data_IF_072734058999
#
_entry.id   IF_072734058999
#
_cell.length_a   1.000
_cell.length_b   1.000
_cell.length_c   1.000
_cell.angle_alpha   90.00
_cell.angle_beta   90.00
_cell.angle_gamma   90.00
#
_symmetry.space_group_name_H-M   'P 1'
#
loop_
_entity.id
_entity.type
_entity.pdbx_description
1 polymer ?
#
# COMPACT_ATOMS: atom_id res chain seq x y z
N UNK A 1 -13.38 8.17 6.89
CA UNK A 1 -12.51 7.52 6.31
C UNK A 1 -11.24 7.33 6.43
N UNK A 2 -11.12 5.80 6.68
CA UNK A 2 -9.72 5.37 7.05
C UNK A 2 -8.42 5.60 5.94
N UNK A 3 -7.60 5.14 6.57
CA UNK A 3 -6.33 5.53 5.88
C UNK A 3 -6.14 5.08 4.70
N UNK A 4 -6.59 3.22 5.27
CA UNK A 4 -6.44 2.43 3.48
C UNK A 4 -7.58 3.06 2.89
N UNK A 5 -8.82 3.58 2.79
CA UNK A 5 -9.60 3.52 2.34
C UNK A 5 -9.22 5.06 1.81
N UNK A 6 -8.69 6.26 2.10
CA UNK A 6 -8.16 7.11 1.52
C UNK A 6 -6.96 6.59 0.00
N UNK A 7 -6.33 5.92 0.82
CA UNK A 7 -5.06 5.05 0.10
C UNK A 7 -5.52 4.73 -1.66
N UNK A 8 -6.43 3.85 -1.00
CA UNK A 8 -7.19 3.17 -2.37
C UNK A 8 -7.86 4.19 -3.46
N UNK A 9 -8.62 5.37 -2.56
CA UNK A 9 -9.40 5.92 -3.45
C UNK A 9 -8.78 7.16 -4.38
N UNK A 10 -7.37 8.01 -3.72
CA UNK A 10 -6.49 8.07 -4.40
C UNK A 10 -5.57 7.81 -5.37
N UNK A 11 -5.46 6.32 -4.97
CA UNK A 11 -4.61 5.55 -6.66
C UNK A 11 -5.09 5.42 -7.15
N UNK A 12 -6.77 4.85 -6.91
CA UNK A 12 -7.99 4.35 -7.97
C UNK A 12 -7.88 5.28 -8.66
N UNK A 13 -8.41 7.22 -8.32
CA UNK A 13 -8.21 8.61 -9.19
C UNK A 13 -7.23 8.70 -9.90
N UNK A 14 -5.89 7.99 -9.70
CA UNK A 14 -5.16 8.44 -10.01
C UNK A 14 -4.42 6.88 -11.45
N UNK A 15 -5.51 6.36 -11.66
CA UNK A 15 -5.55 5.17 -12.82
C UNK A 15 -4.87 4.31 -12.40
N UNK A 16 -4.39 3.93 -11.06
CA UNK A 16 -3.53 2.53 -10.58
C UNK A 16 -4.73 1.67 -10.23
N UNK A 17 -5.27 0.59 -10.72
CA UNK A 17 -5.88 -0.51 -9.65
C UNK A 17 -5.40 -1.12 -8.90
N UNK A 18 -6.33 -1.22 -7.92
CA UNK A 18 -6.17 -1.29 -6.48
C UNK A 18 -7.25 -2.25 -6.17
N UNK A 19 -6.94 -2.84 -5.11
CA UNK A 19 -7.49 -4.24 -4.62
C UNK A 19 -7.43 -4.24 -2.93
N UNK A 20 -8.85 -5.00 -2.29
CA UNK A 20 -8.69 -5.04 -0.55
C UNK A 20 -8.00 -6.17 -0.71
N UNK A 21 -7.20 -6.73 0.27
CA UNK A 21 -6.64 -7.83 0.95
C UNK A 21 -7.94 -9.07 0.39
N UNK A 22 -7.12 -10.38 -0.59
CA UNK A 22 -8.36 -11.37 -0.58
C UNK A 22 -9.25 -10.82 -1.67
N UNK A 23 -9.07 -9.98 -2.54
CA UNK A 23 -9.87 -9.60 -3.50
C UNK A 23 -9.19 -10.29 -4.69
N UNK A 24 -8.10 -9.99 -5.01
CA UNK A 24 -7.56 -10.36 -6.21
C UNK A 24 -7.12 -11.63 -6.42
N UNK A 25 -7.96 -12.58 -7.50
CA UNK A 25 -7.13 -13.89 -7.35
C UNK A 25 -6.81 -14.20 -8.57
N UNK A 26 -5.81 -15.48 -8.49
CA UNK A 26 -5.82 -16.15 -10.01
C UNK A 26 -3.98 -15.18 -10.77
N UNK A 27 -4.16 -15.49 -11.49
CA UNK A 27 -2.40 -15.07 -11.63
C UNK A 27 -2.74 -13.56 -12.35
N UNK A 28 -1.54 -12.68 -11.84
CA UNK A 28 -1.13 -11.40 -12.37
C UNK A 28 -1.75 -11.21 -13.70
N UNK A 29 -2.48 -10.61 -14.13
CA UNK A 29 -2.67 -9.89 -15.87
C UNK A 29 -2.11 -8.40 -16.10
N UNK A 30 -2.28 -7.60 -14.90
CA UNK A 30 -1.56 -6.65 -15.05
C UNK A 30 -1.26 -5.68 -13.96
N UNK A 31 -0.46 -4.68 -13.57
CA UNK A 31 -0.26 -4.41 -12.40
C UNK A 31 -1.41 -3.68 -11.78
N UNK A 32 -1.39 -4.39 -10.74
CA UNK A 32 -1.99 -4.04 -9.08
C UNK A 32 -1.57 -3.56 -8.11
N UNK A 33 -2.29 -2.71 -6.77
CA UNK A 33 -2.01 -2.57 -5.51
C UNK A 33 -2.89 -3.76 -4.74
N UNK A 34 -2.43 -3.69 -3.78
CA UNK A 34 -3.45 -4.38 -2.63
C UNK A 34 -3.22 -3.51 -1.53
N UNK A 35 -3.97 -3.01 -0.90
CA UNK A 35 -4.18 -1.96 -0.14
C UNK A 35 -3.99 -3.07 1.39
N UNK A 36 -3.36 -2.77 2.34
CA UNK A 36 -3.67 -3.29 3.64
C UNK A 36 -3.16 -2.51 5.03
N UNK A 37 -4.35 -2.51 5.78
CA UNK A 37 -4.11 -1.34 7.07
C UNK A 37 -3.37 -2.51 7.85
N UNK A 38 -2.25 -1.71 8.48
CA UNK A 38 -1.94 -2.50 9.55
C UNK A 38 -2.69 -1.69 11.01
N UNK A 39 -2.24 -2.65 12.08
CA UNK A 39 -2.55 -2.09 13.44
C UNK A 39 -2.84 -0.86 14.04
N UNK A 40 -3.23 -0.42 14.87
CA UNK A 40 -2.79 0.77 15.58
C UNK A 40 -1.71 1.06 16.64
N UNK A 41 -1.13 1.69 16.44
CA UNK A 41 -0.12 1.68 17.28
C UNK A 41 -0.41 1.74 18.71
N UNK A 42 -1.13 1.91 18.77
CA UNK A 42 -1.56 2.85 20.43
C UNK A 42 -1.22 1.75 21.33
N UNK A 43 -0.95 0.94 21.19
CA UNK A 43 -0.79 -0.05 22.08
C UNK A 43 -0.13 0.53 23.01
N UNK A 44 -0.18 0.46 23.22
CA UNK A 44 0.50 0.74 24.72
C UNK A 44 0.47 1.76 25.18
N UNK A 45 0.21 2.37 24.82
CA UNK A 45 1.01 3.76 25.34
C UNK A 45 0.54 4.34 25.84
N UNK A 46 -0.41 3.81 26.50
CA UNK A 46 -0.72 4.43 27.81
C UNK A 46 -1.57 5.55 27.59
N UNK A 47 -1.84 6.44 28.14
CA UNK A 47 -2.88 7.08 27.79
C UNK A 47 -2.51 7.57 26.65
N UNK A 48 -2.08 7.56 25.96
CA UNK A 48 -2.05 7.65 24.67
C UNK A 48 -3.18 7.25 23.75
N UNK A 49 -3.73 6.02 24.18
CA UNK A 49 -4.83 5.46 23.74
C UNK A 49 -5.26 6.43 22.72
N UNK A 50 -5.90 6.26 21.31
CA UNK A 50 -6.41 7.03 20.80
C UNK A 50 -5.55 8.23 19.73
N UNK A 51 -4.42 8.08 20.22
CA UNK A 51 -3.27 8.60 19.44
C UNK A 51 -2.52 8.47 18.36
N UNK A 52 -2.50 7.06 18.81
CA UNK A 52 -1.74 5.80 17.58
C UNK A 52 -1.97 6.66 16.49
N UNK A 53 -0.52 5.67 15.67
CA UNK A 53 -0.53 6.01 14.36
C UNK A 53 -1.13 4.45 13.25
N UNK A 54 -1.42 4.55 12.36
CA UNK A 54 -1.58 3.37 11.75
C UNK A 54 -0.84 3.81 10.70
N UNK A 55 -0.58 1.86 10.61
CA UNK A 55 0.20 1.98 8.85
C UNK A 55 -0.22 2.00 7.62
N UNK A 56 0.01 2.14 6.28
CA UNK A 56 -0.36 1.31 5.62
C UNK A 56 -0.04 0.88 4.57
N UNK A 57 0.35 -0.50 4.24
CA UNK A 57 1.16 -1.27 3.55
C UNK A 57 0.90 -1.38 1.93
N UNK A 58 1.32 -1.33 1.00
CA UNK A 58 0.70 -1.12 -0.40
C UNK A 58 1.85 -2.20 -1.01
N UNK A 59 1.08 -3.56 -1.53
CA UNK A 59 1.43 -4.64 -2.03
C UNK A 59 1.31 -4.29 -3.45
N UNK A 60 2.59 -4.07 -4.10
CA UNK A 60 2.52 -3.28 -5.79
C UNK A 60 2.89 -5.12 -6.17
N UNK A 61 1.91 -5.08 -7.11
CA UNK A 61 2.22 -6.13 -8.42
C UNK A 61 2.45 -6.31 -9.39
N UNK A 62 3.09 -7.22 -10.49
CA UNK A 62 3.38 -6.52 -11.74
C UNK A 62 3.64 -8.09 -12.21
N UNK A 63 2.90 -8.41 -13.55
CA UNK A 63 3.22 -10.17 -14.10
C UNK A 63 4.68 -10.36 -14.06
N UNK A 64 4.64 -11.44 -13.67
CA UNK A 64 6.15 -12.12 -13.62
C UNK A 64 7.22 -11.41 -15.10
N UNK A 65 6.48 -12.09 -15.80
CA UNK A 65 7.36 -12.04 -17.17
C UNK A 65 7.11 -10.52 -18.08
N UNK A 66 5.90 -9.75 -18.14
CA UNK A 66 6.03 -8.68 -18.91
C UNK A 66 5.87 -7.34 -17.80
N UNK A 67 5.55 -7.41 -16.89
CA UNK A 67 5.90 -6.54 -15.89
C UNK A 67 7.28 -5.70 -15.47
N UNK A 68 6.84 -4.24 -15.24
CA UNK A 68 8.45 -3.89 -14.64
C UNK A 68 8.32 -3.23 -13.30
N UNK A 69 8.56 -3.92 -12.78
CA UNK A 69 7.89 -3.73 -10.82
C UNK A 69 8.57 -2.09 -10.71
N UNK A 70 9.89 -2.32 -10.83
CA UNK A 70 10.59 -0.81 -10.03
C UNK A 70 10.03 0.45 -11.22
N UNK A 71 9.48 0.29 -12.85
CA UNK A 71 8.74 1.45 -12.59
C UNK A 71 7.32 1.64 -12.52
N UNK A 72 6.59 0.42 -11.93
CA UNK A 72 5.48 0.52 -11.33
C UNK A 72 5.16 0.67 -9.89
N UNK A 73 6.75 0.92 -9.14
CA UNK A 73 6.75 1.09 -7.59
C UNK A 73 7.29 2.34 -7.77
N UNK A 74 7.56 3.25 -8.84
CA UNK A 74 8.22 4.15 -9.17
C UNK A 74 6.91 5.39 -9.41
N UNK A 75 5.51 4.84 -10.14
CA UNK A 75 4.14 5.40 -10.80
C UNK A 75 3.38 5.53 -9.33
N UNK A 76 3.32 4.56 -7.96
CA UNK A 76 2.57 4.25 -6.90
C UNK A 76 3.25 5.30 -6.14
N UNK A 77 4.35 5.49 -6.02
CA UNK A 77 5.51 6.52 -5.09
C UNK A 77 5.09 7.93 -5.27
N UNK A 78 5.10 7.87 -6.82
CA UNK A 78 4.67 9.53 -7.35
C UNK A 78 3.30 9.84 -6.96
N UNK A 79 2.30 8.79 -7.10
CA UNK A 79 0.94 9.17 -6.67
C UNK A 79 0.83 9.22 -5.49
N UNK A 80 1.48 9.17 -4.81
CA UNK A 80 1.05 8.95 -2.92
C UNK A 80 1.87 10.18 -2.30
N UNK A 81 2.53 10.53 -3.53
CA UNK A 81 3.44 11.62 -3.09
C UNK A 81 2.06 13.01 -2.67
N UNK A 82 0.67 13.20 -3.52
CA UNK A 82 0.17 14.10 -2.96
C UNK A 82 -0.71 14.09 -1.79
N UNK A 83 -0.45 13.13 -1.05
CA UNK A 83 -1.21 12.60 -0.21
C UNK A 83 -0.04 12.94 1.60
N UNK A 84 1.16 13.45 1.14
CA UNK A 84 2.13 13.45 1.62
C UNK A 84 1.50 14.56 3.37
N UNK A 85 0.36 14.90 3.54
CA UNK A 85 0.04 15.42 4.53
C UNK A 85 -0.32 14.56 5.08
N UNK A 86 -1.07 13.58 5.07
CA UNK A 86 -1.76 12.92 5.20
C UNK A 86 -1.26 10.89 5.56
N UNK A 87 -0.36 10.82 4.67
CA UNK A 87 0.48 9.18 4.94
C UNK A 87 1.97 9.77 3.86
N UNK A 88 2.95 9.75 5.33
CA UNK A 88 3.92 9.47 4.86
C UNK A 88 5.06 7.91 4.84
N UNK A 89 5.64 8.12 3.44
CA UNK A 89 6.28 6.25 3.79
C UNK A 89 7.11 6.56 4.65
N UNK A 90 7.58 5.16 5.53
CA UNK A 90 8.04 5.22 6.42
C UNK A 90 10.01 5.00 5.97
N UNK A 91 9.82 4.59 4.76
CA UNK A 91 10.78 4.12 4.79
C UNK A 91 11.22 2.66 4.82
N UNK A 92 10.53 2.34 4.99
CA UNK A 92 10.14 0.35 4.41
C UNK A 92 9.91 0.03 3.35
N UNK A 93 10.32 -0.56 2.83
CA UNK A 93 10.07 -1.03 1.38
C UNK A 93 10.79 -2.28 1.88
N UNK A 94 9.81 -3.19 0.83
CA UNK A 94 10.16 -4.67 0.93
C UNK A 94 11.13 -5.41 -0.40
N UNK A 95 11.58 -6.11 0.04
CA UNK A 95 12.50 -6.52 -0.96
C UNK A 95 11.64 -7.05 -2.39
N UNK A 96 12.46 -7.22 -3.76
CA UNK A 96 11.33 -8.05 -4.39
C UNK A 96 11.23 -9.52 -4.62
N UNK A 97 10.29 -9.47 -4.33
CA UNK A 97 9.73 -11.13 -4.36
C UNK A 97 9.00 -11.88 -5.23
N UNK A 98 9.24 -13.21 -5.95
CA UNK A 98 8.39 -13.53 -6.81
C UNK A 98 7.48 -14.54 -5.92
N UNK A 99 6.08 -14.78 -6.42
CA UNK A 99 4.48 -14.87 -5.99
C UNK A 99 4.48 -15.64 -7.09
N UNK A 100 4.74 -16.92 -6.67
CA UNK A 100 4.13 -17.84 -7.86
C UNK A 100 2.69 -18.41 -7.98
N UNK A 101 2.25 -18.12 -6.86
CA UNK A 101 0.73 -18.34 -7.06
C UNK A 101 -0.03 -17.36 -7.82
N UNK A 102 0.57 -16.36 -7.47
CA UNK A 102 -0.30 -15.41 -8.67
C UNK A 102 0.57 -15.06 -10.35
N UNK A 103 1.40 -15.77 -10.24
CA UNK A 103 2.63 -15.62 -11.53
C UNK A 103 3.10 -14.09 -11.51
N UNK A 104 3.13 -13.69 -10.53
CA UNK A 104 3.66 -11.92 -10.28
C UNK A 104 4.70 -12.04 -9.59
N UNK A 105 5.72 -10.34 -9.35
CA UNK A 105 6.66 -10.05 -8.68
C UNK A 105 6.06 -9.32 -8.17
N UNK A 106 6.44 -9.06 -6.54
CA UNK A 106 5.51 -7.80 -6.29
C UNK A 106 6.68 -7.04 -5.03
N UNK A 107 6.46 -6.15 -4.39
CA UNK A 107 7.39 -5.22 -3.28
C UNK A 107 6.40 -4.44 -2.45
N UNK A 108 6.59 -4.08 -1.45
CA UNK A 108 5.83 -3.77 -0.59
C UNK A 108 6.43 -2.04 0.03
N UNK A 109 5.50 -1.34 -0.10
CA UNK A 109 5.89 0.21 0.17
C UNK A 109 5.17 0.36 1.65
N UNK A 110 5.40 0.53 2.56
CA UNK A 110 4.96 0.89 3.98
C UNK A 110 4.76 2.89 4.12
N UNK A 111 3.26 3.00 4.28
CA UNK A 111 3.39 4.23 4.59
C UNK A 111 2.61 4.48 6.05
N UNK A 112 2.83 5.51 6.78
CA UNK A 112 2.17 5.70 8.22
C UNK A 112 0.98 6.82 8.15
N UNK A 113 0.08 6.62 8.35
CA UNK A 113 -0.93 7.84 8.72
C UNK A 113 -0.56 8.84 10.07
N UNK A 114 -0.70 9.77 9.76
CA UNK A 114 -0.38 11.35 10.81
C UNK A 114 -0.94 11.77 11.80
N UNK A 115 -2.32 11.09 11.16
CA UNK A 115 -3.21 11.01 12.43
C UNK A 115 -4.21 10.12 12.36
N UNK A 116 -4.72 9.87 13.47
CA UNK A 116 -4.92 8.50 14.19
C UNK A 116 -6.64 8.70 13.21
N UNK A 117 -7.04 9.35 13.16
CA UNK A 117 -8.63 9.88 12.87
C UNK A 117 -8.82 9.87 11.32
N UNK A 118 -7.79 9.74 10.54
CA UNK A 118 -7.84 9.43 9.02
C UNK A 118 -8.88 8.43 8.77
#
# INVERSE_FOLDING_TARGET
MDACQRAMEHLTASGILTYKPGVATGKCRAPYVVVRGGGAYARGMSGAAGIGYRTVTLYCFVPRVSGDLSAFVAEVKQAMRALKTQLRPTGNEGIEMLEEDFDARSQTLEYQALRATL
#
